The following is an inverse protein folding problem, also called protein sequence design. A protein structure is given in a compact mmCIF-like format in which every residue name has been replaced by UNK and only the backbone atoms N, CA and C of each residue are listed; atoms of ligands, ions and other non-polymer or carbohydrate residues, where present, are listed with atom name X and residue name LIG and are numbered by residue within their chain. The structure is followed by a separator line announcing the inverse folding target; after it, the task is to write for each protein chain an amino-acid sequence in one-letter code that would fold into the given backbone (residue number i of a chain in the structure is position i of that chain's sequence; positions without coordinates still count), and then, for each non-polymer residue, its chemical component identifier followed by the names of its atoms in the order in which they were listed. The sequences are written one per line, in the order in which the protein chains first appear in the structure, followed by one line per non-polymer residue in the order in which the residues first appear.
data_IF_544232295866
#
_entry.id   IF_544232295866
#
_cell.length_a   1.000
_cell.length_b   1.000
_cell.length_c   1.000
_cell.angle_alpha   90.00
_cell.angle_beta   90.00
_cell.angle_gamma   90.00
#
_symmetry.space_group_name_H-M   'P 1'
#
loop_
_entity.id
_entity.type
_entity.pdbx_description
1 polymer ?
#
# COMPACT_ATOMS: atom_id res chain seq x y z
N UNK A 1 34.59 16.03 8.47
CA UNK A 1 33.35 15.65 8.14
C UNK A 1 32.90 17.27 7.92
N UNK A 2 32.96 18.06 6.64
CA UNK A 2 32.56 19.39 6.55
C UNK A 2 31.59 19.84 7.39
N UNK A 3 31.57 20.90 8.28
CA UNK A 3 30.40 21.88 8.74
C UNK A 3 29.61 22.09 7.94
N UNK A 4 29.32 22.12 6.94
CA UNK A 4 28.22 22.18 5.91
C UNK A 4 27.55 20.70 5.87
N UNK A 5 28.21 19.65 5.74
CA UNK A 5 27.47 18.73 5.43
C UNK A 5 27.07 18.47 6.95
N UNK A 6 27.31 18.73 8.27
CA UNK A 6 26.69 18.71 9.67
C UNK A 6 25.42 19.44 10.15
N UNK A 7 25.53 20.61 9.24
CA UNK A 7 24.48 21.57 9.09
C UNK A 7 23.04 21.02 8.44
N UNK A 8 23.71 20.13 7.00
CA UNK A 8 22.41 19.85 6.11
C UNK A 8 22.24 18.43 6.80
N UNK A 9 22.99 17.45 7.40
CA UNK A 9 22.57 16.38 7.87
C UNK A 9 21.78 16.98 9.12
N UNK A 10 22.22 17.75 10.12
CA UNK A 10 20.81 18.42 11.04
C UNK A 10 19.63 19.02 10.26
N UNK A 11 19.70 19.89 9.49
CA UNK A 11 18.37 20.30 8.76
C UNK A 11 17.18 18.91 8.72
N UNK A 12 18.10 18.15 7.67
CA UNK A 12 17.17 17.45 7.31
C UNK A 12 16.81 16.47 8.17
N UNK A 13 17.15 16.03 9.46
CA UNK A 13 16.91 15.02 11.01
C UNK A 13 15.90 16.14 11.10
N UNK A 14 16.02 17.80 11.38
CA UNK A 14 14.86 18.59 12.19
C UNK A 14 13.39 18.27 11.34
N UNK A 15 13.71 18.27 9.92
CA UNK A 15 12.81 18.64 8.83
C UNK A 15 11.87 17.30 8.84
N UNK A 16 12.71 15.91 8.67
CA UNK A 16 12.45 14.73 8.57
C UNK A 16 11.98 13.90 9.50
N UNK A 17 12.02 13.97 10.92
CA UNK A 17 11.28 13.50 12.11
C UNK A 17 9.67 13.80 12.12
N UNK A 18 9.46 14.79 11.74
CA UNK A 18 7.80 15.15 12.03
C UNK A 18 7.01 14.61 10.73
N UNK A 19 7.93 14.25 9.77
CA UNK A 19 6.76 13.49 8.57
C UNK A 19 6.86 12.29 8.92
N UNK A 20 8.25 11.84 9.41
CA UNK A 20 8.41 10.50 9.24
C UNK A 20 7.18 9.71 10.28
N UNK A 21 7.16 10.83 11.78
CA UNK A 21 6.82 10.58 13.04
C UNK A 21 5.14 10.03 11.98
N UNK A 22 4.66 11.34 11.53
CA UNK A 22 3.19 11.07 11.09
C UNK A 22 3.19 10.29 9.81
N UNK A 23 4.15 9.50 9.20
CA UNK A 23 3.68 8.39 8.86
C UNK A 23 3.90 7.37 9.84
N UNK A 24 4.45 6.94 10.40
CA UNK A 24 4.50 6.13 11.24
C UNK A 24 3.60 6.08 12.16
N UNK A 25 2.38 7.03 12.46
CA UNK A 25 1.17 7.16 13.22
C UNK A 25 0.07 6.21 12.53
N UNK A 26 0.32 6.52 10.81
CA UNK A 26 -0.83 5.88 9.95
C UNK A 26 -0.09 4.57 9.73
N UNK A 27 1.10 3.91 9.54
CA UNK A 27 1.73 3.04 9.17
C UNK A 27 1.32 2.03 10.32
N UNK A 28 1.21 2.14 11.18
CA UNK A 28 0.98 0.89 12.40
C UNK A 28 -0.46 0.54 12.23
N UNK A 29 -1.29 1.04 11.79
CA UNK A 29 -2.78 0.99 11.70
C UNK A 29 -3.11 0.51 10.36
N UNK A 30 -2.82 1.19 9.50
CA UNK A 30 -3.33 0.90 8.10
C UNK A 30 -2.15 -0.17 7.63
N UNK A 31 -1.01 -0.15 8.08
CA UNK A 31 -0.05 -1.74 7.23
C UNK A 31 0.35 -2.96 7.89
N UNK A 32 -0.51 -2.59 9.07
CA UNK A 32 -0.10 -3.83 10.08
C UNK A 32 -1.03 -5.17 9.37
N UNK A 33 -0.23 -6.55 8.99
CA UNK A 33 -0.84 -7.93 8.53
C UNK A 33 -2.04 -7.89 9.61
N UNK A 34 -2.92 -7.90 8.83
CA UNK A 34 -4.72 -7.94 9.70
C UNK A 34 -4.57 -9.73 10.71
N UNK A 35 -5.13 -9.62 11.92
CA UNK A 35 -5.53 -10.27 12.70
C UNK A 35 -6.30 -11.53 12.01
N UNK A 36 -5.65 -13.00 12.92
CA UNK A 36 -6.33 -14.17 12.03
C UNK A 36 -7.77 -13.97 12.36
N UNK A 37 -8.18 -13.12 13.21
CA UNK A 37 -10.11 -13.38 13.70
C UNK A 37 -11.16 -12.55 12.51
N UNK A 38 -9.76 -11.55 11.64
CA UNK A 38 -10.66 -10.85 10.49
C UNK A 38 -10.54 -11.60 9.13
N UNK A 39 -9.87 -13.10 8.84
CA UNK A 39 -10.08 -13.40 7.57
C UNK A 39 -11.36 -13.98 7.63
N UNK A 40 -12.46 -14.67 8.37
CA UNK A 40 -13.59 -15.14 8.03
C UNK A 40 -14.33 -13.90 7.46
N UNK A 41 -14.46 -12.92 7.80
CA UNK A 41 -14.86 -10.97 6.98
C UNK A 41 -14.26 -11.18 5.90
N UNK A 42 -13.01 -11.04 5.72
CA UNK A 42 -12.75 -11.31 4.31
C UNK A 42 -13.37 -11.64 3.42
N UNK A 43 -12.78 -12.88 3.36
CA UNK A 43 -13.70 -14.04 2.62
C UNK A 43 -14.75 -14.00 2.69
N UNK A 44 -15.59 -13.83 3.49
CA UNK A 44 -17.30 -13.14 2.67
C UNK A 44 -17.26 -12.14 2.53
N UNK A 45 -16.60 -11.18 2.72
CA UNK A 45 -16.35 -9.69 1.38
C UNK A 45 -16.45 -10.31 0.29
N UNK A 46 -15.37 -11.57 0.00
CA UNK A 46 -14.31 -11.85 -1.27
C UNK A 46 -16.07 -12.18 -2.21
N UNK A 47 -16.56 -13.43 -1.44
CA UNK A 47 -17.63 -14.01 -2.49
C UNK A 47 -18.66 -13.00 -2.26
N UNK A 48 -19.18 -12.07 -1.65
CA UNK A 48 -20.11 -10.84 -2.35
C UNK A 48 -19.78 -10.34 -3.53
N UNK A 49 -18.39 -10.05 -3.67
CA UNK A 49 -17.44 -9.14 -4.64
C UNK A 49 -18.10 -10.61 -6.27
N UNK A 50 -17.35 -11.49 -6.10
CA UNK A 50 -17.94 -12.43 -6.89
C UNK A 50 -19.31 -12.80 -7.16
N UNK A 51 -20.25 -12.60 -6.43
CA UNK A 51 -21.40 -13.10 -6.63
C UNK A 51 -22.25 -11.52 -7.62
N UNK A 52 -21.50 -10.29 -6.87
CA UNK A 52 -21.79 -9.00 -7.15
C UNK A 52 -21.14 -9.16 -9.05
N UNK A 53 -20.01 -9.33 -9.10
CA UNK A 53 -19.49 -9.50 -10.46
C UNK A 53 -20.66 -10.72 -11.19
N UNK A 54 -21.00 -11.46 -11.18
CA UNK A 54 -21.89 -13.02 -11.52
C UNK A 54 -23.52 -12.41 -12.07
N UNK A 55 -23.69 -11.14 -10.83
CA UNK A 55 -25.26 -10.91 -10.72
C UNK A 55 -24.84 -9.57 -12.13
N UNK A 56 -23.95 -9.00 -12.64
CA UNK A 56 -24.22 -8.24 -13.77
C UNK A 56 -24.07 -6.44 -12.71
N UNK A 57 -24.30 -6.48 -11.35
CA UNK A 57 -24.29 -5.44 -10.94
C UNK A 57 -23.69 -4.20 -10.73
N UNK A 58 -22.32 -4.60 -10.95
CA UNK A 58 -20.84 -3.81 -11.98
C UNK A 58 -21.42 -2.61 -12.75
N UNK A 59 -22.39 -3.10 -13.32
CA UNK A 59 -22.79 -2.15 -14.56
C UNK A 59 -23.68 -1.07 -14.18
N UNK A 60 -24.13 -1.04 -13.12
CA UNK A 60 -24.97 0.29 -12.42
C UNK A 60 -23.69 1.64 -11.93
N UNK A 61 -22.64 0.71 -11.54
CA UNK A 61 -21.49 1.88 -11.12
C UNK A 61 -21.04 3.03 -11.71
N UNK A 62 -21.45 4.38 -10.77
CA UNK A 62 -21.35 5.58 -11.41
C UNK A 62 -19.36 4.96 -11.96
N UNK A 63 -19.03 6.06 -12.95
CA UNK A 63 -17.37 6.49 -12.96
C UNK A 63 -16.98 6.22 -12.07
N UNK A 64 -16.98 7.58 -11.00
CA UNK A 64 -16.36 7.68 -10.19
C UNK A 64 -16.19 6.26 -8.95
N UNK A 65 -17.33 5.74 -8.76
CA UNK A 65 -17.22 4.57 -7.82
C UNK A 65 -16.09 3.33 -8.77
N UNK A 66 -16.12 3.30 -10.60
CA UNK A 66 -15.43 2.25 -11.22
C UNK A 66 -14.01 2.81 -10.75
N UNK A 67 -13.63 3.96 -10.69
CA UNK A 67 -12.57 4.46 -10.86
C UNK A 67 -11.61 4.44 -9.48
N UNK A 68 -12.57 4.58 -8.90
CA UNK A 68 -11.78 4.47 -6.84
C UNK A 68 -11.53 3.23 -6.92
N UNK A 69 -12.69 1.84 -7.18
CA UNK A 69 -12.11 0.50 -6.95
C UNK A 69 -10.91 0.37 -7.95
N UNK A 70 -11.00 0.73 -9.18
CA UNK A 70 -9.70 0.53 -9.85
C UNK A 70 -8.32 1.05 -9.30
N UNK A 71 -8.47 1.59 -8.89
CA UNK A 71 -7.55 2.56 -8.01
C UNK A 71 -7.05 1.43 -6.83
N UNK A 72 -7.60 0.94 -6.06
CA UNK A 72 -7.50 0.49 -5.38
C UNK A 72 -6.96 -0.83 -5.57
N UNK A 73 -7.59 -2.00 -6.68
CA UNK A 73 -7.22 -2.95 -7.14
C UNK A 73 -5.69 -2.85 -8.01
N UNK A 74 -5.43 -1.38 -8.34
CA UNK A 74 -3.75 -1.20 -8.85
C UNK A 74 -2.96 -1.05 -7.67
N UNK A 75 -3.55 -0.44 -6.74
CA UNK A 75 -2.73 -0.59 -4.98
C UNK A 75 -2.12 -1.54 -4.81
N UNK A 76 -3.16 -2.93 -4.45
CA UNK A 76 -2.96 -4.14 -4.41
C UNK A 76 -1.96 -4.81 -5.53
N UNK A 77 -2.04 -4.47 -6.01
CA UNK A 77 -1.32 -4.99 -7.44
C UNK A 77 0.29 -4.66 -7.50
N UNK A 78 0.37 -3.07 -7.11
CA UNK A 78 1.84 -2.91 -6.80
C UNK A 78 2.35 -3.13 -5.67
N UNK A 79 1.71 -3.57 -4.91
CA UNK A 79 2.27 -4.22 -3.28
C UNK A 79 2.56 -5.90 -3.73
N UNK A 80 2.16 -6.36 -4.76
CA UNK A 80 2.78 -7.65 -5.30
C UNK A 80 4.11 -7.36 -6.08
N UNK A 81 3.79 -6.35 -6.86
CA UNK A 81 5.50 -6.30 -7.41
C UNK A 81 6.81 -5.40 -6.43
N UNK A 82 6.36 -4.94 -5.42
CA UNK A 82 7.35 -4.66 -4.23
C UNK A 82 7.77 -5.64 -3.46
N UNK A 83 6.45 -6.60 -3.54
CA UNK A 83 7.19 -8.23 -2.70
C UNK A 83 8.13 -8.90 -3.86
N UNK A 84 7.61 -8.78 -5.02
CA UNK A 84 8.93 -9.49 -6.19
C UNK A 84 10.61 -8.61 -5.97
N UNK A 85 9.99 -7.31 -5.83
CA UNK A 85 11.45 -6.76 -5.73
C UNK A 85 12.13 -7.24 -4.67
N UNK A 86 11.35 -7.17 -3.60
CA UNK A 86 12.27 -7.98 -2.28
C UNK A 86 12.83 -9.14 -2.30
N UNK A 87 11.95 -9.97 -3.04
CA UNK A 87 12.33 -11.69 -3.74
C UNK A 87 13.41 -11.19 -4.01
N UNK A 88 13.68 -10.90 -5.29
CA UNK A 88 14.89 -10.55 -6.41
C UNK A 88 16.04 -10.08 -5.65
N UNK A 89 15.80 -9.08 -4.43
CA UNK A 89 17.22 -8.13 -4.03
C UNK A 89 17.12 -7.62 -4.56
N UNK A 90 16.64 -7.04 -6.00
CA UNK A 90 17.14 -5.75 -6.99
C UNK A 90 15.91 -4.84 -7.45
N UNK A 91 15.75 -3.30 -7.34
CA UNK A 91 15.07 -2.82 -7.61
C UNK A 91 14.97 -2.72 -9.13
N UNK A 92 15.72 -3.66 -10.13
CA UNK A 92 15.95 -3.38 -11.37
C UNK A 92 16.31 -4.98 -11.89
N UNK A 93 15.56 -5.47 -12.53
CA UNK A 93 15.51 -6.79 -12.99
C UNK A 93 16.15 -8.09 -12.18
N UNK A 94 16.40 -9.22 -12.54
CA UNK A 94 16.84 -10.05 -11.69
C UNK A 94 18.46 -9.92 -11.96
N UNK A 95 19.50 -9.93 -10.59
CA UNK A 95 20.75 -10.43 -10.78
C UNK A 95 21.13 -11.10 -11.36
N UNK A 96 21.34 -11.52 -12.65
CA UNK A 96 21.78 -13.24 -13.20
C UNK A 96 23.00 -12.81 -13.60
#
# INVERSE_FOLDING_TARGET
MSKAVANLTATMIKNGKPKLETFMKYARVEMVPPSPREFPEVFRGFGQLISSAKSGAWKNFTVKEATVNTLVAMEVTFWFYVGECIGKRSIVGYQV
#
